data_IF_714500908993
#
_entry.id   IF_714500908993
#
_cell.length_a   1.000
_cell.length_b   1.000
_cell.length_c   1.000
_cell.angle_alpha   90.00
_cell.angle_beta   90.00
_cell.angle_gamma   90.00
#
_symmetry.space_group_name_H-M   'P 1'
#
loop_
_entity.id
_entity.type
_entity.pdbx_description
1 polymer ?
#
# COMPACT_ATOMS: atom_id res chain seq x y z
N UNK A 1 -22.51 27.09 -28.37
CA UNK A 1 -23.11 27.83 -27.39
C UNK A 1 -22.90 28.60 -26.35
N UNK A 2 -23.08 29.56 -26.36
CA UNK A 2 -22.68 30.48 -25.53
C UNK A 2 -22.82 29.95 -23.80
N UNK A 3 -22.27 29.77 -22.81
CA UNK A 3 -22.47 29.87 -21.95
C UNK A 3 -23.22 30.47 -21.02
N UNK A 4 -24.20 30.18 -20.44
CA UNK A 4 -25.11 30.93 -19.34
C UNK A 4 -24.47 31.69 -18.24
N UNK A 5 -23.33 31.31 -18.16
CA UNK A 5 -22.49 32.70 -16.95
C UNK A 5 -22.42 34.14 -17.69
N UNK A 6 -21.96 33.78 -18.85
CA UNK A 6 -21.39 35.02 -19.87
C UNK A 6 -22.31 35.90 -21.06
N UNK A 7 -23.43 35.03 -21.02
CA UNK A 7 -24.90 35.56 -21.88
C UNK A 7 -25.10 36.80 -21.59
N UNK A 8 -24.94 37.40 -20.47
CA UNK A 8 -25.86 38.75 -20.01
C UNK A 8 -24.55 39.57 -19.99
N UNK A 9 -23.32 39.28 -20.42
CA UNK A 9 -22.44 40.65 -20.26
C UNK A 9 -22.19 40.87 -21.57
N UNK A 10 -22.26 42.24 -21.36
CA UNK A 10 -21.92 43.07 -23.16
C UNK A 10 -20.69 42.95 -23.40
N UNK A 11 -20.54 42.71 -24.55
CA UNK A 11 -18.90 42.92 -25.30
C UNK A 11 -17.81 41.36 -25.13
N UNK A 12 -18.90 40.69 -24.94
CA UNK A 12 -18.22 38.92 -24.85
C UNK A 12 -18.00 38.58 -26.37
N UNK A 13 -16.91 38.10 -27.08
CA UNK A 13 -16.79 37.29 -28.37
C UNK A 13 -16.97 36.40 -28.43
N UNK A 14 -18.30 36.18 -28.83
CA UNK A 14 -18.86 34.74 -28.82
C UNK A 14 -18.89 33.85 -30.77
N UNK A 15 -18.23 34.23 -31.29
CA UNK A 15 -17.82 33.89 -32.81
C UNK A 15 -16.33 33.57 -33.17
N UNK A 16 -15.35 33.93 -32.09
CA UNK A 16 -13.72 33.84 -32.47
C UNK A 16 -13.61 32.36 -31.66
N UNK A 17 -12.52 31.96 -32.13
CA UNK A 17 -11.68 30.33 -31.13
C UNK A 17 -11.28 30.92 -30.26
N UNK A 18 -11.76 30.15 -29.57
CA UNK A 18 -11.02 30.50 -28.08
C UNK A 18 -9.29 30.27 -27.65
N UNK A 19 -8.50 29.89 -28.70
CA UNK A 19 -7.41 29.73 -29.02
C UNK A 19 -6.88 30.31 -30.36
N UNK A 20 -6.32 30.76 -30.39
CA UNK A 20 -4.89 31.01 -31.59
C UNK A 20 -3.52 30.53 -31.38
N UNK A 21 -3.30 29.41 -32.11
CA UNK A 21 -1.92 28.63 -31.92
C UNK A 21 -1.11 28.40 -33.18
N UNK A 22 0.05 28.17 -33.10
CA UNK A 22 1.03 28.10 -34.51
C UNK A 22 0.68 26.57 -34.49
N UNK A 23 0.57 25.92 -36.01
CA UNK A 23 0.46 24.35 -36.22
C UNK A 23 1.39 23.85 -35.49
N UNK A 24 0.74 22.64 -34.69
CA UNK A 24 1.79 21.88 -33.82
C UNK A 24 2.47 21.35 -34.82
N UNK A 25 3.82 21.15 -34.70
CA UNK A 25 4.99 20.55 -35.36
C UNK A 25 5.55 19.69 -35.05
N UNK A 26 6.21 18.50 -35.52
CA UNK A 26 6.28 17.03 -34.92
C UNK A 26 7.96 17.03 -34.37
N UNK A 27 8.44 18.27 -34.48
CA UNK A 27 9.89 18.13 -33.66
C UNK A 27 10.16 18.26 -32.29
N UNK A 28 9.26 18.44 -31.37
CA UNK A 28 9.43 17.89 -30.37
C UNK A 28 9.25 16.20 -30.28
N UNK A 29 9.07 15.21 -30.89
CA UNK A 29 9.26 13.66 -30.82
C UNK A 29 11.02 13.17 -31.37
N UNK A 30 11.13 14.06 -31.94
CA UNK A 30 12.80 13.81 -32.62
C UNK A 30 13.76 14.34 -30.85
N UNK A 31 13.66 13.12 -30.02
CA UNK A 31 14.50 12.85 -28.91
C UNK A 31 15.65 13.13 -29.27
N UNK A 32 16.85 13.93 -29.02
CA UNK A 32 17.79 13.75 -29.03
C UNK A 32 18.98 12.95 -27.95
N UNK A 33 18.77 11.80 -29.01
CA UNK A 33 19.65 10.80 -27.39
C UNK A 33 20.79 10.29 -28.15
N UNK A 34 21.35 10.82 -29.18
CA UNK A 34 22.48 10.99 -29.72
C UNK A 34 23.56 11.82 -28.66
N UNK A 35 23.21 12.64 -28.37
CA UNK A 35 24.58 13.48 -27.25
C UNK A 35 24.82 12.97 -25.89
N UNK A 36 23.83 12.14 -25.26
CA UNK A 36 24.41 11.45 -24.02
C UNK A 36 25.00 10.21 -24.07
N UNK A 37 24.86 9.95 -25.02
CA UNK A 37 25.27 8.04 -25.49
C UNK A 37 26.76 8.27 -26.50
N UNK A 38 27.15 9.78 -26.55
CA UNK A 38 28.68 10.38 -26.80
C UNK A 38 29.59 10.40 -25.66
N UNK A 39 29.34 11.35 -24.74
CA UNK A 39 30.14 11.26 -23.37
C UNK A 39 30.04 9.99 -22.78
N UNK A 40 29.62 8.81 -22.91
CA UNK A 40 30.28 7.74 -21.87
C UNK A 40 30.86 7.06 -23.19
N UNK A 41 31.50 7.16 -24.45
CA UNK A 41 31.89 6.79 -24.93
C UNK A 41 32.99 7.27 -25.67
N UNK A 42 34.25 7.55 -24.36
CA UNK A 42 35.53 8.32 -24.42
C UNK A 42 36.32 6.83 -24.52
N UNK A 43 37.21 7.47 -25.80
CA UNK A 43 38.34 6.21 -26.13
C UNK A 43 39.48 6.03 -25.16
N UNK A 44 39.18 6.81 -23.90
CA UNK A 44 40.38 7.15 -22.63
C UNK A 44 39.85 6.43 -21.48
N UNK A 45 38.72 6.25 -21.62
CA UNK A 45 38.19 5.93 -20.50
C UNK A 45 37.75 4.60 -20.25
N UNK A 46 37.92 3.54 -19.72
CA UNK A 46 37.70 1.96 -19.55
C UNK A 46 35.76 2.19 -18.42
N UNK A 47 35.10 1.76 -19.30
CA UNK A 47 33.33 1.56 -18.32
C UNK A 47 33.59 -0.14 -18.14
N UNK A 48 33.20 0.17 -16.81
CA UNK A 48 33.25 -1.09 -15.66
C UNK A 48 31.84 -1.10 -15.39
N UNK A 49 31.20 -2.32 -16.04
CA UNK A 49 29.84 -2.32 -15.95
C UNK A 49 29.98 -2.77 -14.55
N UNK A 50 29.32 -2.19 -13.38
CA UNK A 50 29.19 -3.24 -11.96
C UNK A 50 27.70 -4.30 -11.75
N UNK A 51 27.67 -5.07 -12.00
CA UNK A 51 26.86 -5.61 -11.51
C UNK A 51 26.37 -6.22 -10.56
N UNK A 52 25.53 -5.56 -9.06
CA UNK A 52 25.33 -5.36 -7.81
C UNK A 52 24.99 -6.92 -7.48
N UNK A 53 24.43 -7.45 -8.25
CA UNK A 53 24.41 -9.52 -7.69
C UNK A 53 25.76 -10.11 -7.79
N UNK A 54 26.23 -10.27 -8.88
CA UNK A 54 27.68 -10.40 -9.05
C UNK A 54 28.75 -10.30 -8.16
N UNK A 55 28.97 -8.85 -7.58
CA UNK A 55 29.43 -7.71 -7.17
C UNK A 55 29.11 -9.03 -5.19
N UNK A 56 27.95 -8.81 -4.89
CA UNK A 56 27.95 -9.43 -3.70
C UNK A 56 27.86 -11.08 -3.50
N UNK A 57 27.89 -11.78 -4.61
CA UNK A 57 28.30 -13.27 -4.41
C UNK A 57 29.86 -13.08 -4.49
N UNK A 58 30.61 -12.50 -4.76
CA UNK A 58 31.70 -11.93 -4.96
C UNK A 58 32.71 -12.25 -3.32
N UNK A 59 31.50 -11.28 -2.44
CA UNK A 59 32.22 -10.74 -1.07
C UNK A 59 30.62 -11.17 -0.15
N UNK A 60 29.90 -12.18 -0.60
CA UNK A 60 29.35 -12.49 0.71
C UNK A 60 30.05 -13.64 1.80
N UNK A 61 30.92 -14.62 1.23
CA UNK A 61 31.47 -15.39 1.80
C UNK A 61 32.83 -14.25 2.50
N UNK A 62 33.22 -13.41 2.40
CA UNK A 62 34.24 -12.85 2.67
C UNK A 62 34.14 -12.05 4.10
N UNK A 63 34.46 -12.81 5.29
CA UNK A 63 34.52 -11.51 6.77
C UNK A 63 35.56 -10.80 6.60
N UNK A 64 35.77 -9.81 7.29
CA UNK A 64 36.54 -8.58 7.91
C UNK A 64 36.82 -8.86 9.27
N UNK A 65 37.94 -9.35 9.87
CA UNK A 65 38.17 -9.29 11.75
C UNK A 65 38.36 -7.86 11.49
N UNK A 66 38.17 -7.60 13.06
CA UNK A 66 38.13 -6.23 13.78
C UNK A 66 39.57 -6.69 14.58
N UNK A 67 40.21 -7.36 14.90
CA UNK A 67 40.67 -8.02 15.89
C UNK A 67 41.92 -7.19 15.30
N UNK A 68 43.00 -6.51 16.25
CA UNK A 68 43.90 -5.38 16.23
C UNK A 68 43.70 -4.17 15.36
N UNK A 69 42.71 -3.84 15.26
CA UNK A 69 42.38 -2.66 14.27
C UNK A 69 42.56 -1.29 15.62
N UNK A 70 44.06 -0.68 15.09
CA UNK A 70 44.35 1.08 15.64
C UNK A 70 44.81 1.89 14.85
N UNK A 71 43.73 2.76 14.62
CA UNK A 71 43.59 3.51 13.69
C UNK A 71 44.28 4.89 14.29
N UNK A 72 44.56 4.98 15.65
CA UNK A 72 45.90 5.90 16.61
C UNK A 72 46.95 5.95 16.29
N UNK A 73 47.67 7.27 15.54
CA UNK A 73 48.10 7.58 14.69
C UNK A 73 49.71 7.45 16.10
N UNK A 74 50.23 6.43 16.95
CA UNK A 74 50.77 6.47 18.08
C UNK A 74 52.37 5.61 17.42
N UNK A 75 53.01 5.85 17.16
CA UNK A 75 54.59 5.02 16.80
C UNK A 75 54.84 4.16 17.75
N UNK A 76 54.24 2.62 17.48
CA UNK A 76 54.88 1.52 18.00
C UNK A 76 55.73 0.43 16.98
N UNK A 77 56.88 -0.29 17.68
CA UNK A 77 57.52 -1.09 17.31
C UNK A 77 57.14 -2.52 16.38
N UNK A 78 56.28 -2.44 16.14
CA UNK A 78 55.06 -3.69 15.56
C UNK A 78 54.09 -3.08 13.87
N UNK A 79 54.78 -3.57 13.17
CA UNK A 79 54.02 -3.31 11.39
C UNK A 79 52.72 -3.25 12.03
N UNK A 80 51.33 -2.22 11.80
CA UNK A 80 49.95 -2.15 11.96
C UNK A 80 49.85 -2.70 10.82
N UNK A 81 49.12 -3.93 10.86
CA UNK A 81 47.90 -4.29 9.81
C UNK A 81 46.75 -3.13 9.65
N UNK A 82 46.15 -3.35 8.95
CA UNK A 82 44.30 -3.52 8.71
C UNK A 82 43.83 -4.73 8.71
N UNK A 83 42.79 -5.00 8.52
CA UNK A 83 42.04 -5.79 8.01
C UNK A 83 42.62 -6.90 7.78
N UNK A 84 42.90 -7.86 8.78
CA UNK A 84 43.45 -9.78 8.31
C UNK A 84 42.24 -10.35 7.99
N UNK A 85 42.55 -11.18 6.77
CA UNK A 85 41.34 -12.05 6.16
C UNK A 85 42.24 -13.43 6.73
N UNK A 86 41.38 -14.27 7.55
CA UNK A 86 41.47 -15.88 8.04
C UNK A 86 40.60 -16.61 8.04
N UNK A 87 40.81 -17.73 7.28
CA UNK A 87 39.41 -18.89 6.98
C UNK A 87 39.76 -19.92 8.02
N UNK A 88 38.93 -20.67 8.49
CA UNK A 88 38.53 -22.15 8.77
C UNK A 88 38.56 -22.84 7.97
N UNK A 89 40.20 -24.14 8.54
CA UNK A 89 40.35 -25.07 7.94
C UNK A 89 39.35 -26.46 8.89
N UNK A 90 38.89 -27.22 7.78
CA UNK A 90 38.44 -28.65 8.14
C UNK A 90 39.78 -29.32 7.67
N UNK A 91 40.21 -30.26 9.06
CA UNK A 91 41.56 -31.45 8.64
C UNK A 91 40.36 -32.34 7.95
N UNK A 92 40.71 -33.10 6.40
CA UNK A 92 40.62 -33.93 5.96
C UNK A 92 40.51 -35.42 6.83
N UNK A 93 39.44 -36.36 6.84
CA UNK A 93 39.38 -37.51 6.96
C UNK A 93 41.22 -38.36 6.74
N UNK A 94 41.53 -38.77 7.92
CA UNK A 94 43.02 -39.86 7.60
C UNK A 94 44.20 -38.91 8.10
N UNK A 95 43.97 -37.46 8.46
CA UNK A 95 45.24 -36.61 8.68
C UNK A 95 45.78 -37.06 10.67
N UNK A 96 46.69 -37.14 10.85
CA UNK A 96 46.91 -38.06 12.17
C UNK A 96 47.08 -36.51 12.83
N UNK A 97 47.24 -35.49 12.86
CA UNK A 97 46.80 -34.31 13.51
C UNK A 97 45.79 -34.04 14.75
N UNK A 98 46.07 -33.99 16.12
CA UNK A 98 44.89 -33.76 16.95
C UNK A 98 44.34 -32.63 16.70
N UNK A 99 42.82 -33.07 16.14
CA UNK A 99 41.49 -31.95 16.52
C UNK A 99 41.30 -31.30 17.51
N UNK A 100 41.27 -29.89 16.76
CA UNK A 100 41.09 -28.82 17.78
C UNK A 100 39.62 -29.04 18.43
N UNK A 101 39.31 -28.48 19.96
CA UNK A 101 37.85 -28.80 20.30
C UNK A 101 36.77 -28.34 19.54
N UNK A 102 37.05 -27.07 18.89
CA UNK A 102 35.73 -26.68 17.46
C UNK A 102 36.22 -27.14 16.24
N UNK A 103 36.66 -27.79 15.91
CA UNK A 103 36.29 -28.69 15.02
C UNK A 103 35.94 -29.72 15.23
N UNK A 104 36.25 -30.49 16.16
CA UNK A 104 35.89 -31.35 16.48
C UNK A 104 33.99 -31.55 16.79
N UNK A 105 33.47 -30.09 17.35
CA UNK A 105 32.52 -30.02 16.89
C UNK A 105 31.74 -29.92 15.98
N UNK A 106 32.20 -29.01 15.15
CA UNK A 106 31.65 -29.25 13.64
C UNK A 106 31.61 -30.42 12.97
N UNK A 107 32.39 -31.44 12.82
CA UNK A 107 32.63 -33.13 12.50
C UNK A 107 30.80 -33.34 12.95
N UNK A 108 31.02 -33.32 14.42
CA UNK A 108 30.20 -34.13 15.27
C UNK A 108 28.98 -33.58 15.37
N UNK A 109 28.31 -32.15 14.44
CA UNK A 109 27.41 -31.88 14.65
C UNK A 109 26.51 -32.09 12.83
N UNK A 110 27.66 -32.25 12.09
CA UNK A 110 27.48 -33.08 10.53
C UNK A 110 26.91 -34.18 10.78
N UNK A 111 27.80 -35.26 11.44
CA UNK A 111 27.52 -36.49 11.97
C UNK A 111 26.23 -36.53 12.31
N UNK A 112 25.71 -36.08 13.35
CA UNK A 112 24.50 -36.06 13.90
C UNK A 112 23.21 -35.85 13.31
N UNK A 113 23.06 -34.55 12.47
CA UNK A 113 22.15 -34.28 11.03
C UNK A 113 22.22 -35.41 9.77
N UNK A 114 23.25 -36.07 9.48
CA UNK A 114 23.08 -37.27 8.16
C UNK A 114 22.46 -38.67 9.53
N UNK A 115 22.61 -38.70 10.54
CA UNK A 115 21.89 -40.00 11.59
C UNK A 115 20.49 -39.41 11.70
N UNK A 116 19.98 -38.35 11.55
CA UNK A 116 18.83 -37.73 11.76
C UNK A 116 17.55 -37.57 9.90
N UNK A 117 18.55 -37.30 9.56
CA UNK A 117 18.04 -37.57 8.09
C UNK A 117 17.36 -39.27 7.67
N UNK A 118 18.09 -39.98 8.00
CA UNK A 118 18.29 -41.45 7.69
C UNK A 118 17.40 -42.09 8.64
N UNK A 119 17.11 -41.31 9.63
CA UNK A 119 15.77 -41.70 10.36
C UNK A 119 14.61 -41.54 10.00
N UNK A 120 14.39 -40.00 9.78
CA UNK A 120 13.51 -39.58 9.12
C UNK A 120 12.98 -40.28 7.41
N UNK A 121 13.83 -40.76 6.80
CA UNK A 121 13.73 -41.50 5.77
C UNK A 121 12.63 -43.02 5.44
N UNK A 122 13.41 -43.50 6.85
CA UNK A 122 12.79 -45.04 7.67
C UNK A 122 11.55 -44.29 7.71
N UNK A 123 10.85 -43.41 8.79
CA UNK A 123 9.71 -43.77 8.94
C UNK A 123 8.92 -42.99 8.03
N UNK A 124 9.40 -42.03 6.68
CA UNK A 124 8.63 -42.18 5.23
C UNK A 124 8.02 -43.69 4.73
N UNK A 125 9.10 -44.43 4.89
CA UNK A 125 9.03 -45.59 3.58
C UNK A 125 7.82 -46.13 4.70
N UNK A 126 8.04 -46.33 6.00
CA UNK A 126 7.02 -47.33 6.95
C UNK A 126 5.57 -47.06 6.49
N UNK A 127 5.25 -45.52 6.51
CA UNK A 127 3.73 -45.04 6.41
C UNK A 127 3.32 -45.27 5.62
N UNK A 128 3.96 -45.29 4.65
CA UNK A 128 3.36 -45.66 3.07
C UNK A 128 2.44 -47.26 2.77
N UNK A 129 2.81 -47.83 3.62
CA UNK A 129 2.94 -49.18 4.12
C UNK A 129 1.17 -49.69 4.43
N UNK A 130 0.57 -48.58 5.21
CA UNK A 130 -0.50 -48.30 5.97
C UNK A 130 -1.48 -47.78 5.31
N UNK A 131 -1.46 -47.30 4.39
CA UNK A 131 -2.52 -46.88 3.69
C UNK A 131 -3.84 -47.00 2.62
N UNK A 132 -3.77 -48.42 2.43
CA UNK A 132 -4.17 -49.06 1.87
C UNK A 132 -5.67 -49.66 2.10
N UNK A 133 -5.72 -49.88 3.57
CA UNK A 133 -7.07 -50.55 4.37
C UNK A 133 -8.44 -49.63 4.96
N UNK A 134 -8.41 -47.96 4.47
CA UNK A 134 -8.84 -47.28 5.21
C UNK A 134 -10.50 -46.77 4.28
N UNK A 135 -10.47 -47.37 3.31
CA UNK A 135 -11.52 -46.72 2.29
C UNK A 135 -12.85 -47.75 2.26
N UNK A 136 -13.25 -47.71 3.77
CA UNK A 136 -14.59 -48.67 3.59
C UNK A 136 -15.94 -47.76 2.67
N UNK A 137 -17.03 -48.09 2.46
CA UNK A 137 -18.56 -47.56 2.10
C UNK A 137 -18.75 -46.37 3.03
N UNK A 138 -18.75 -46.99 4.19
CA UNK A 138 -19.60 -46.50 5.51
C UNK A 138 -18.45 -44.76 5.25
N UNK A 139 -17.21 -44.94 5.09
CA UNK A 139 -16.37 -43.64 5.24
C UNK A 139 -16.61 -42.35 3.54
N UNK A 140 -16.64 -43.26 2.78
CA UNK A 140 -17.42 -42.89 1.58
C UNK A 140 -19.04 -42.59 1.93
N UNK A 141 -20.20 -42.79 2.60
CA UNK A 141 -21.01 -42.26 3.00
C UNK A 141 -21.18 -41.48 4.02
N UNK A 142 -20.09 -41.43 4.90
CA UNK A 142 -20.07 -39.89 5.81
C UNK A 142 -19.36 -39.18 4.72
N UNK A 143 -17.80 -39.15 3.72
CA UNK A 143 -17.54 -38.28 3.13
C UNK A 143 -18.79 -37.39 2.08
N UNK A 144 -20.01 -38.18 1.74
CA UNK A 144 -20.87 -37.62 0.63
C UNK A 144 -22.20 -37.02 1.69
N UNK A 145 -22.14 -37.54 3.05
CA UNK A 145 -22.66 -36.56 3.66
C UNK A 145 -22.19 -35.25 4.03
N UNK A 146 -20.75 -35.20 4.00
CA UNK A 146 -20.10 -33.91 4.99
C UNK A 146 -20.04 -33.23 3.37
N UNK A 147 -20.14 -33.42 2.32
CA UNK A 147 -19.68 -33.00 1.22
C UNK A 147 -21.60 -32.19 0.86
N UNK A 148 -22.66 -32.87 1.06
CA UNK A 148 -24.07 -32.30 1.13
C UNK A 148 -23.94 -31.45 2.15
N UNK A 149 -23.70 -31.52 3.24
CA UNK A 149 -23.32 -30.15 4.22
C UNK A 149 -22.62 -28.90 3.86
N UNK A 150 -21.65 -29.21 3.08
CA UNK A 150 -20.77 -28.28 2.62
C UNK A 150 -21.57 -27.34 1.37
N UNK A 151 -21.98 -28.27 0.71
CA UNK A 151 -22.86 -27.79 -0.64
C UNK A 151 -24.10 -26.82 -0.03
N UNK A 152 -24.58 -27.30 0.76
CA UNK A 152 -25.74 -26.39 1.70
C UNK A 152 -25.20 -25.26 2.41
N UNK A 153 -24.52 -25.01 2.87
CA UNK A 153 -23.66 -24.07 3.49
C UNK A 153 -23.44 -22.91 2.96
N UNK A 154 -22.34 -23.37 1.28
CA UNK A 154 -21.91 -22.65 0.23
C UNK A 154 -22.99 -22.02 -0.54
N UNK A 155 -24.16 -23.01 -0.46
CA UNK A 155 -25.75 -21.96 -0.89
C UNK A 155 -26.24 -21.00 -0.37
N UNK A 156 -26.02 -21.79 1.22
CA UNK A 156 -26.29 -20.58 2.36
C UNK A 156 -25.84 -19.27 1.61
N UNK A 157 -24.35 -19.21 2.18
CA UNK A 157 -23.38 -17.90 1.95
C UNK A 157 -23.65 -17.09 1.01
N UNK A 158 -24.13 -17.77 -0.28
CA UNK A 158 -24.10 -17.03 -1.54
C UNK A 158 -25.75 -16.44 -1.27
N UNK A 159 -26.85 -16.89 -0.73
CA UNK A 159 -28.23 -16.28 -0.44
C UNK A 159 -27.84 -14.96 0.85
N UNK A 160 -27.45 -15.36 1.59
CA UNK A 160 -27.21 -14.21 2.49
C UNK A 160 -25.98 -13.20 2.43
N UNK A 161 -25.14 -13.09 1.39
CA UNK A 161 -24.38 -12.26 0.83
C UNK A 161 -23.02 -12.48 1.68
N UNK A 162 -21.51 -11.90 0.44
CA UNK A 162 -20.81 -12.28 1.43
C UNK A 162 -20.04 -11.77 2.84
N UNK A 163 -20.90 -10.78 3.15
CA UNK A 163 -20.66 -9.95 4.42
C UNK A 163 -21.42 -10.86 5.77
N UNK A 164 -22.37 -11.52 5.78
CA UNK A 164 -23.72 -11.38 6.32
C UNK A 164 -22.99 -12.68 7.61
N UNK A 165 -22.64 -11.95 8.60
CA UNK A 165 -21.98 -12.85 9.73
C UNK A 165 -23.44 -13.59 10.50
N UNK A 166 -23.55 -15.43 10.22
CA UNK A 166 -24.12 -15.90 11.28
C UNK A 166 -24.26 -16.53 12.30
N UNK A 167 -24.36 -15.54 13.41
CA UNK A 167 -24.06 -16.06 15.08
C UNK A 167 -24.90 -16.98 15.75
N UNK A 168 -24.99 -17.86 15.35
CA UNK A 168 -26.03 -19.22 15.57
C UNK A 168 -26.31 -19.17 17.47
N UNK A 169 -25.28 -19.20 18.21
CA UNK A 169 -25.08 -18.55 19.65
C UNK A 169 -25.92 -17.09 20.00
N UNK A 170 -26.01 -16.31 18.81
CA UNK A 170 -26.83 -14.98 19.48
C UNK A 170 -27.62 -14.52 18.47
N UNK A 171 -28.94 -15.36 17.48
CA UNK A 171 -29.44 -14.85 16.72
C UNK A 171 -30.54 -13.56 16.76
N UNK A 172 -30.17 -12.80 17.47
CA UNK A 172 -30.83 -11.74 18.11
C UNK A 172 -29.98 -9.97 18.30
N UNK A 173 -28.72 -10.81 18.78
CA UNK A 173 -27.92 -9.90 19.67
C UNK A 173 -28.52 -9.41 20.84
N UNK A 174 -29.25 -10.59 21.47
CA UNK A 174 -29.42 -9.80 22.49
C UNK A 174 -28.58 -10.03 23.79
N UNK A 175 -27.84 -11.30 23.67
CA UNK A 175 -26.69 -11.49 24.65
C UNK A 175 -25.60 -10.15 24.27
N UNK A 176 -25.06 -9.76 23.37
CA UNK A 176 -24.35 -8.69 22.96
C UNK A 176 -24.96 -6.99 23.92
N UNK A 177 -26.65 -7.36 23.29
CA UNK A 177 -26.80 -6.13 24.28
C UNK A 177 -27.08 -6.23 25.65
N UNK A 178 -27.17 -7.47 26.21
CA UNK A 178 -27.09 -7.71 27.67
C UNK A 178 -25.93 -7.27 28.02
N UNK A 179 -24.53 -7.82 27.54
CA UNK A 179 -23.09 -7.27 27.93
C UNK A 179 -22.87 -6.09 27.79
N UNK A 180 -23.73 -5.03 27.42
CA UNK A 180 -23.47 -3.69 26.69
C UNK A 180 -24.41 -3.18 27.83
N UNK A 181 -25.34 -3.59 28.27
CA UNK A 181 -26.13 -2.73 29.55
C UNK A 181 -25.69 -2.81 30.92
N UNK A 182 -25.30 -4.31 31.18
CA UNK A 182 -23.79 -5.09 32.12
C UNK A 182 -23.03 -4.43 32.44
N UNK A 183 -22.36 -3.64 31.52
CA UNK A 183 -21.33 -2.82 31.53
C UNK A 183 -21.46 -0.87 31.76
N UNK A 184 -22.77 -1.00 31.35
CA UNK A 184 -22.84 0.72 31.46
C UNK A 184 -23.79 0.74 32.90
N UNK A 185 -24.83 -0.38 33.30
CA UNK A 185 -24.82 -0.40 34.94
C UNK A 185 -23.51 -0.88 35.82
N UNK A 186 -22.24 -1.48 35.39
CA UNK A 186 -21.00 -1.39 36.16
C UNK A 186 -20.17 -0.31 36.10
N UNK A 187 -20.39 0.66 34.84
CA UNK A 187 -19.79 1.76 34.70
C UNK A 187 -20.70 2.74 35.22
N UNK A 188 -22.05 2.94 35.40
CA UNK A 188 -23.09 3.55 36.49
C UNK A 188 -22.48 3.69 37.66
N UNK A 189 -21.85 2.32 38.52
CA UNK A 189 -21.67 1.75 39.91
C UNK A 189 -20.55 2.73 39.88
N UNK A 190 -19.76 2.92 39.40
CA UNK A 190 -17.88 3.41 39.59
C UNK A 190 -17.92 4.34 39.58
N UNK A 191 -19.04 5.34 39.18
CA UNK A 191 -18.61 7.17 39.12
C UNK A 191 -19.17 7.87 40.26
N UNK A 192 -19.34 6.97 41.38
CA UNK A 192 -19.80 7.09 43.02
C UNK A 192 -18.59 7.33 43.77
N UNK A 193 -17.18 6.52 43.40
CA UNK A 193 -16.40 6.16 44.71
C UNK A 193 -15.12 6.65 44.26
N UNK A 194 -14.49 7.73 44.45
CA UNK A 194 -12.89 8.04 44.75
C UNK A 194 -12.42 7.11 45.97
N UNK A 195 -10.84 7.39 45.95
CA UNK A 195 -10.26 6.91 46.87
C UNK A 195 -10.20 6.01 47.56
N UNK A 196 -9.17 5.01 47.25
CA UNK A 196 -7.96 4.68 47.86
C UNK A 196 -7.59 3.19 47.90
N UNK A 197 -6.14 3.36 47.61
CA UNK A 197 -5.49 1.90 47.14
C UNK A 197 -5.46 0.95 48.48
N UNK A 198 -4.98 -0.50 47.88
CA UNK A 198 -3.66 -1.34 48.39
C UNK A 198 -3.61 -3.06 47.66
N UNK A 199 -2.51 -2.82 47.51
CA UNK A 199 -2.47 -4.42 46.88
C UNK A 199 -3.07 -5.68 47.65
N UNK A 200 -3.77 -6.81 47.00
CA UNK A 200 -3.87 -7.93 47.20
C UNK A 200 -4.65 -9.00 46.21
N UNK A 201 -4.71 -9.44 45.43
CA UNK A 201 -5.67 -11.07 45.29
C UNK A 201 -4.81 -12.16 45.16
N UNK A 202 -5.83 -13.69 46.04
CA UNK A 202 -6.93 -13.70 45.22
C UNK A 202 -8.04 -14.18 46.48
N UNK A 203 -9.00 -13.27 46.18
CA UNK A 203 -10.76 -14.36 46.40
C UNK A 203 -11.73 -13.48 45.85
N UNK A 204 -12.02 -13.90 44.69
CA UNK A 204 -13.09 -13.54 43.44
C UNK A 204 -13.72 -12.73 44.60
N UNK A 205 -14.39 -11.61 43.77
CA UNK A 205 -15.59 -10.76 44.38
C UNK A 205 -16.79 -10.63 43.05
N UNK A 206 -17.97 -10.84 43.77
CA UNK A 206 -19.34 -10.52 42.69
C UNK A 206 -19.27 -9.42 42.35
N UNK A 207 -18.98 -8.95 41.30
CA UNK A 207 -19.24 -7.33 40.56
C UNK A 207 -18.16 -6.77 40.68
N UNK A 208 -16.75 -7.79 40.47
CA UNK A 208 -15.18 -7.42 39.31
C UNK A 208 -15.83 -7.72 38.41
N UNK A 209 -15.76 -7.05 37.21
CA UNK A 209 -15.58 -7.20 35.80
C UNK A 209 -14.00 -7.01 35.48
N UNK A 210 -13.44 -8.51 34.96
CA UNK A 210 -12.30 -8.87 34.63
C UNK A 210 -12.42 -9.10 33.14
N UNK A 211 -12.13 -8.26 32.32
CA UNK A 211 -11.83 -8.47 31.00
C UNK A 211 -10.36 -8.89 30.53
N UNK A 212 -10.24 -9.98 30.58
CA UNK A 212 -8.91 -10.54 29.82
C UNK A 212 -8.89 -10.98 28.57
N UNK A 213 -8.42 -10.24 27.80
CA UNK A 213 -8.58 -9.41 26.00
C UNK A 213 -6.85 -10.54 25.76
N UNK A 214 -6.68 -11.70 25.26
CA UNK A 214 -6.42 -12.64 24.73
C UNK A 214 -6.18 -12.15 23.07
N UNK A 215 -5.20 -11.31 22.86
CA UNK A 215 -5.27 -10.81 21.37
C UNK A 215 -3.86 -10.67 21.08
N UNK A 216 -3.47 -11.10 19.94
CA UNK A 216 -1.72 -10.79 19.33
C UNK A 216 -2.15 -10.37 17.87
N UNK A 217 -2.03 -8.79 18.09
CA UNK A 217 -2.50 -7.51 17.04
C UNK A 217 -1.32 -7.89 16.13
N UNK A 218 -0.08 -7.84 16.87
CA UNK A 218 1.13 -7.86 15.82
C UNK A 218 1.27 -9.28 14.90
N UNK A 219 0.36 -10.12 15.40
CA UNK A 219 0.55 -12.05 14.84
C UNK A 219 -0.46 -11.58 13.05
N UNK A 220 -1.67 -10.60 13.28
CA UNK A 220 -2.19 -10.55 12.81
C UNK A 220 -2.36 -9.47 11.75
N UNK A 221 -1.67 -7.96 12.06
CA UNK A 221 -1.00 -7.33 10.91
C UNK A 221 0.39 -7.90 10.65
N UNK A 222 0.73 -9.00 11.24
CA UNK A 222 2.22 -9.50 10.53
C UNK A 222 1.58 -10.61 9.12
N UNK A 223 0.13 -11.11 9.38
CA UNK A 223 -0.36 -12.11 8.21
C UNK A 223 -1.20 -11.46 7.24
N UNK A 224 -1.41 -10.00 7.29
CA UNK A 224 -2.21 -9.31 6.42
C UNK A 224 -1.22 -8.43 5.26
N UNK A 225 -0.06 -8.06 6.10
CA UNK A 225 1.10 -7.48 5.32
C UNK A 225 1.77 -8.32 4.33
N UNK A 226 1.67 -9.87 5.01
CA UNK A 226 2.25 -10.60 4.18
C UNK A 226 1.54 -11.44 3.17
N UNK A 227 0.45 -11.16 3.08
CA UNK A 227 -0.96 -11.07 2.09
C UNK A 227 -0.62 -10.00 1.38
N UNK A 228 -0.52 -8.98 1.71
CA UNK A 228 -0.37 -7.89 0.93
C UNK A 228 1.05 -8.08 -0.06
N UNK A 229 2.55 -8.48 0.59
CA UNK A 229 3.65 -8.40 0.00
C UNK A 229 3.59 -9.26 -0.84
N UNK A 230 3.12 -10.63 -0.92
CA UNK A 230 2.71 -11.54 -2.01
C UNK A 230 1.68 -11.37 -2.91
N UNK A 231 0.59 -10.26 -2.79
CA UNK A 231 -0.22 -9.97 -3.95
C UNK A 231 0.94 -8.72 -4.80
N UNK A 232 1.66 -7.79 -4.20
CA UNK A 232 2.69 -6.98 -4.66
C UNK A 232 3.88 -7.87 -5.57
N UNK A 233 4.32 -8.85 -4.86
CA UNK A 233 5.74 -9.99 -5.43
C UNK A 233 4.85 -10.40 -7.14
N UNK A 234 3.71 -10.86 -6.84
CA UNK A 234 2.68 -11.66 -7.83
C UNK A 234 2.45 -10.45 -9.06
N UNK A 235 1.85 -8.95 -8.53
CA UNK A 235 2.06 -8.11 -9.39
C UNK A 235 2.99 -7.54 -9.96
N UNK A 236 4.10 -7.26 -9.64
CA UNK A 236 5.54 -7.35 -9.95
C UNK A 236 5.88 -8.46 -10.86
N UNK A 237 5.33 -9.68 -10.62
CA UNK A 237 6.04 -10.19 -12.05
C UNK A 237 5.10 -10.19 -12.86
N UNK A 238 4.00 -9.87 -12.89
CA UNK A 238 2.78 -9.53 -13.83
C UNK A 238 3.81 -8.59 -14.85
N UNK A 239 3.66 -7.23 -14.35
CA UNK A 239 4.63 -6.48 -14.94
C UNK A 239 5.45 -6.41 -15.38
N UNK A 240 6.38 -7.01 -14.51
CA UNK A 240 7.97 -7.47 -15.60
C UNK A 240 7.46 -8.23 -16.85
N UNK A 241 6.62 -8.87 -17.03
CA UNK A 241 6.07 -10.34 -17.87
C UNK A 241 5.27 -9.27 -19.07
N UNK A 242 4.74 -8.40 -18.32
CA UNK A 242 3.38 -7.59 -19.67
C UNK A 242 3.92 -6.15 -19.71
N UNK A 243 4.75 -5.22 -18.74
CA UNK A 243 5.52 -3.99 -18.68
C UNK A 243 6.40 -3.71 -19.81
N UNK A 244 6.27 -3.45 -20.98
CA UNK A 244 7.35 -2.82 -21.67
C UNK A 244 8.58 -2.09 -20.83
N UNK A 245 9.66 -2.82 -20.20
CA UNK A 245 10.52 -1.68 -19.79
C UNK A 245 10.78 0.10 -20.47
N UNK A 246 11.20 0.71 -19.41
CA UNK A 246 11.72 2.12 -20.31
C UNK A 246 12.32 2.10 -21.86
N UNK A 247 12.85 1.32 -21.96
CA UNK A 247 13.36 0.72 -23.39
C UNK A 247 12.04 1.42 -24.73
N UNK A 248 11.50 2.30 -24.76
CA UNK A 248 10.66 2.77 -25.98
C UNK A 248 10.97 1.80 -26.95
N UNK A 249 10.81 1.33 -27.59
CA UNK A 249 9.55 -0.20 -28.74
C UNK A 249 10.43 0.82 -30.26
N UNK A 250 11.44 -0.06 -30.42
CA UNK A 250 11.92 0.29 -31.85
C UNK A 250 11.65 0.67 -33.11
N UNK A 251 12.23 1.18 -33.72
CA UNK A 251 11.47 1.60 -34.97
C UNK A 251 10.67 0.43 -36.07
N UNK A 252 10.91 -0.09 -35.84
CA UNK A 252 9.97 -1.75 -36.62
C UNK A 252 8.91 -2.12 -35.87
N UNK A 253 8.59 -1.49 -34.91
CA UNK A 253 7.33 -1.70 -33.92
C UNK A 253 6.24 -0.87 -33.71
N UNK A 254 6.71 0.49 -34.35
CA UNK A 254 6.00 1.68 -34.67
C UNK A 254 4.61 1.08 -35.34
N UNK A 255 4.41 0.20 -36.59
CA UNK A 255 3.73 -0.18 -36.89
C UNK A 255 2.88 -1.02 -35.93
N UNK A 256 2.64 -1.33 -35.22
CA UNK A 256 2.17 -2.41 -34.23
C UNK A 256 1.49 -1.70 -33.04
N UNK A 257 1.43 -0.41 -32.87
CA UNK A 257 1.05 0.46 -32.18
C UNK A 257 -0.42 0.45 -32.27
N UNK A 258 -1.55 -0.62 -31.13
CA UNK A 258 -2.16 -0.75 -30.60
C UNK A 258 -2.86 -0.06 -29.55
N UNK A 259 -3.59 0.14 -28.75
CA UNK A 259 -3.80 1.19 -27.94
C UNK A 259 -4.00 0.22 -26.46
N UNK A 260 -4.23 -1.03 -26.38
CA UNK A 260 -4.47 -2.27 -25.74
C UNK A 260 -2.72 -3.22 -26.52
N UNK A 261 -2.50 -3.95 -25.59
CA UNK A 261 -1.87 -5.57 -25.84
C UNK A 261 -2.50 -6.36 -26.65
N UNK A 262 -3.85 -6.08 -26.40
CA UNK A 262 -4.32 -7.36 -27.50
C UNK A 262 -4.75 -6.62 -28.60
N UNK A 263 -5.03 -5.56 -28.49
CA UNK A 263 -4.94 -5.04 -30.33
C UNK A 263 -3.55 -5.17 -31.25
N UNK A 264 -2.13 -4.93 -30.05
CA UNK A 264 -1.34 -5.21 -31.08
C UNK A 264 -1.21 -6.73 -31.34
N UNK A 265 -1.60 -7.69 -30.49
CA UNK A 265 -1.76 -9.39 -30.67
C UNK A 265 -2.45 -9.19 -31.98
N UNK A 266 -3.71 -9.25 -31.87
CA UNK A 266 -4.53 -9.11 -33.02
C UNK A 266 -4.43 -8.62 -34.28
N UNK A 267 -3.57 -7.69 -34.50
CA UNK A 267 -3.13 -7.03 -35.35
C UNK A 267 -1.75 -7.77 -36.07
N UNK A 268 -0.84 -8.36 -35.11
CA UNK A 268 -0.24 -9.16 -35.24
C UNK A 268 -0.80 -10.46 -36.05
N UNK A 269 -1.76 -11.01 -35.46
CA UNK A 269 -2.57 -12.53 -35.67
C UNK A 269 -2.87 -12.14 -37.40
N UNK A 270 -3.25 -10.97 -37.48
CA UNK A 270 -4.11 -10.45 -38.72
C UNK A 270 -2.98 -10.52 -39.82
N UNK A 271 -1.72 -9.79 -39.24
CA UNK A 271 -0.65 -10.03 -40.42
C UNK A 271 0.24 -11.46 -40.20
N UNK A 272 -0.01 -12.18 -39.39
CA UNK A 272 0.41 -13.81 -39.38
C UNK A 272 -0.15 -14.91 -40.46
N UNK A 273 -1.75 -14.13 -40.30
CA UNK A 273 -3.27 -15.20 -41.21
C UNK A 273 -2.36 -14.62 -43.06
N UNK A 274 -2.24 -13.44 -43.06
CA UNK A 274 -1.87 -12.59 -44.79
C UNK A 274 -0.44 -13.33 -44.87
N UNK A 275 0.30 -14.47 -44.11
CA UNK A 275 1.58 -15.24 -44.54
C UNK A 275 0.99 -16.45 -44.71
N UNK A 276 0.04 -16.79 -44.85
CA UNK A 276 -1.05 -18.14 -45.58
C UNK A 276 -1.42 -17.71 -46.73
N UNK A 277 -0.35 -17.49 -48.03
CA UNK A 277 -0.96 -17.52 -49.32
C UNK A 277 -2.04 -17.69 -49.92
N UNK A 278 -2.04 -19.05 -49.72
CA UNK A 278 -3.25 -19.98 -50.09
C UNK A 278 -4.43 -19.84 -49.72
N UNK A 279 -4.51 -19.37 -48.32
CA UNK A 279 -6.48 -18.96 -47.78
C UNK A 279 -6.43 -17.70 -48.19
N UNK A 280 -5.31 -16.90 -48.06
CA UNK A 280 -5.46 -15.27 -48.78
C UNK A 280 -6.12 -14.92 -49.95
N UNK A 281 -5.46 -15.95 -51.31
CA UNK A 281 -5.95 -15.55 -52.27
C UNK A 281 -7.59 -16.16 -52.12
N UNK A 282 -7.88 -17.08 -51.84
CA UNK A 282 -9.59 -17.83 -51.73
C UNK A 282 -10.34 -16.50 -50.87
N UNK A 283 -9.56 -16.29 -50.05
CA UNK A 283 -10.84 -14.99 -49.26
C UNK A 283 -10.75 -13.93 -49.95
N UNK A 284 -9.94 -13.50 -50.69
CA UNK A 284 -9.53 -12.03 -51.28
C UNK A 284 -10.61 -12.35 -53.03
N UNK A 285 -10.98 -13.49 -53.33
CA UNK A 285 -11.48 -13.64 -54.58
C UNK A 285 -12.74 -13.95 -53.89
N UNK A 286 -13.06 -14.11 -52.63
CA UNK A 286 -14.88 -14.32 -52.08
C UNK A 286 -15.10 -12.67 -51.86
N UNK A 287 -13.94 -12.22 -51.61
CA UNK A 287 -14.16 -10.90 -51.24
C UNK A 287 -14.75 -9.85 -51.93
N UNK A 288 -13.57 -10.27 -52.85
CA UNK A 288 -14.57 -9.06 -54.76
C UNK A 288 -15.57 -9.34 -55.13
N UNK A 289 -15.87 -10.64 -54.83
CA UNK A 289 -17.72 -11.58 -55.13
C UNK A 289 -18.34 -10.57 -54.06
N UNK A 290 -18.29 -10.29 -52.76
CA UNK A 290 -19.13 -9.50 -51.91
C UNK A 290 -18.69 -8.20 -52.26
N UNK A 291 -17.35 -7.93 -52.43
CA UNK A 291 -17.72 -6.35 -53.10
C UNK A 291 -18.43 -5.97 -53.68
N UNK A 292 -18.55 -6.61 -55.23
CA UNK A 292 -19.26 -5.95 -56.13
C UNK A 292 -20.74 -6.20 -55.91
N UNK A 293 -21.35 -7.58 -55.10
CA UNK A 293 -23.05 -7.25 -54.19
C UNK A 293 -22.63 -6.15 -53.80
N UNK A 294 -22.09 -5.87 -53.24
CA UNK A 294 -22.19 -4.58 -51.82
C UNK A 294 -22.29 -3.43 -52.78
N UNK A 295 -21.66 -3.08 -53.74
CA UNK A 295 -21.68 -1.82 -54.78
C UNK A 295 -22.93 -2.15 -55.58
N UNK A 296 -23.25 -2.98 -56.00
CA UNK A 296 -24.85 -3.32 -56.78
C UNK A 296 -26.06 -2.66 -55.29
N UNK A 297 -25.77 -3.06 -53.58
CA UNK A 297 -27.05 -2.77 -52.91
C UNK A 297 -26.47 -1.53 -52.69
N UNK A 298 -25.43 -0.73 -52.78
CA UNK A 298 -24.84 1.00 -52.59
C UNK A 298 -25.50 1.52 -53.58
N UNK A 299 -25.44 0.91 -54.71
CA UNK A 299 -26.13 1.67 -55.51
C UNK A 299 -27.84 1.89 -55.46
N UNK A 300 -28.26 0.95 -55.32
CA UNK A 300 -29.54 1.26 -54.79
C UNK A 300 -30.14 1.99 -53.44
N UNK A 301 -29.07 1.74 -52.39
CA UNK A 301 -29.35 2.70 -51.23
C UNK A 301 -28.89 4.09 -51.13
N UNK A 302 -27.78 4.85 -52.18
CA UNK A 302 -27.88 5.74 -52.34
C UNK A 302 -28.80 6.90 -52.73
N UNK A 303 -29.78 6.23 -53.16
CA UNK A 303 -31.28 7.08 -53.36
C UNK A 303 -32.00 7.14 -52.23
N UNK A 304 -31.48 6.86 -51.24
CA UNK A 304 -32.68 6.70 -50.00
C UNK A 304 -32.20 7.37 -48.93
N UNK A 305 -30.73 7.42 -48.50
CA UNK A 305 -30.32 8.00 -47.53
C UNK A 305 -30.07 9.84 -47.84
N UNK A 306 -30.60 10.19 -46.09
CA UNK A 306 -30.77 11.89 -46.33
C UNK A 306 -29.34 12.06 -44.85
N UNK A 307 -28.67 13.18 -46.24
CA UNK A 307 -27.59 13.68 -46.20
C UNK A 307 -26.81 14.05 -44.37
N UNK A 308 -28.19 14.54 -44.00
CA UNK A 308 -28.01 15.15 -42.81
C UNK A 308 -28.18 14.35 -41.66
N UNK A 309 -28.90 12.63 -41.94
CA UNK A 309 -28.58 11.83 -40.94
C UNK A 309 -27.38 11.20 -40.52
N UNK A 310 -26.92 11.16 -42.04
CA UNK A 310 -25.60 10.68 -42.06
C UNK A 310 -24.51 11.42 -40.98
N UNK A 311 -24.65 12.74 -41.53
CA UNK A 311 -23.72 13.89 -40.58
C UNK A 311 -23.72 13.72 -39.34
N UNK A 312 -25.15 13.86 -38.39
CA UNK A 312 -25.42 13.24 -37.50
C UNK A 312 -25.06 12.09 -36.89
N UNK A 313 -25.31 11.39 -37.29
CA UNK A 313 -25.05 9.89 -37.06
C UNK A 313 -23.26 9.54 -37.21
N UNK A 314 -22.22 10.34 -37.83
CA UNK A 314 -20.66 10.29 -38.00
C UNK A 314 -20.80 10.68 -36.66
N UNK A 315 -21.36 12.30 -36.23
CA UNK A 315 -21.12 13.10 -35.03
C UNK A 315 -20.81 12.42 -33.94
N UNK A 316 -22.26 12.14 -33.76
CA UNK A 316 -23.07 10.60 -32.07
C UNK A 316 -21.43 9.65 -32.47
N UNK A 317 -20.95 9.02 -33.80
CA UNK A 317 -19.80 7.82 -33.17
C UNK A 317 -18.87 8.79 -33.13
N UNK A 318 -17.96 10.10 -33.52
CA UNK A 318 -17.15 10.50 -33.00
C UNK A 318 -17.20 11.08 -31.73
N UNK A 319 -18.29 11.25 -30.78
CA UNK A 319 -18.65 11.45 -29.86
C UNK A 319 -18.29 10.46 -28.58
N UNK A 320 -18.96 9.04 -29.20
CA UNK A 320 -18.93 8.03 -28.96
C UNK A 320 -17.49 7.63 -28.64
N UNK A 321 -16.95 7.70 -29.80
CA UNK A 321 -15.39 7.47 -30.03
C UNK A 321 -14.54 8.06 -28.68
N UNK A 322 -14.83 9.31 -28.37
CA UNK A 322 -13.80 9.97 -27.59
C UNK A 322 -14.25 9.53 -25.99
N UNK A 323 -15.61 9.28 -26.06
CA UNK A 323 -16.19 8.59 -24.11
C UNK A 323 -15.64 7.70 -24.01
N UNK A 324 -15.59 6.81 -25.17
CA UNK A 324 -15.83 5.09 -25.03
C UNK A 324 -14.68 4.71 -23.89
N UNK A 325 -13.43 5.26 -24.32
CA UNK A 325 -11.97 4.90 -23.00
C UNK A 325 -12.22 6.05 -21.70
N UNK A 326 -13.15 6.65 -21.29
CA UNK A 326 -13.83 7.20 -20.04
C UNK A 326 -14.38 6.47 -19.73
N UNK A 327 -15.56 6.07 -20.56
CA UNK A 327 -16.69 4.91 -19.74
C UNK A 327 -16.12 3.50 -19.32
N UNK A 328 -15.08 2.87 -19.74
CA UNK A 328 -14.42 2.08 -19.52
C UNK A 328 -13.76 2.12 -18.32
N UNK A 329 -12.93 3.56 -18.15
CA UNK A 329 -12.64 3.51 -16.51
C UNK A 329 -13.50 4.08 -15.25
N UNK A 330 -14.59 4.47 -15.44
CA UNK A 330 -15.59 4.87 -14.77
C UNK A 330 -15.99 4.35 -13.54
N UNK A 331 -16.08 2.56 -13.90
CA UNK A 331 -16.24 1.15 -12.73
C UNK A 331 -14.93 1.59 -11.91
N UNK A 332 -13.67 1.87 -12.35
CA UNK A 332 -12.44 1.57 -11.41
C UNK A 332 -12.29 3.15 -11.25
N UNK A 333 -12.79 4.54 -11.47
CA UNK A 333 -12.72 5.53 -10.70
C UNK A 333 -13.83 5.66 -9.72
N UNK A 334 -14.51 4.51 -9.80
CA UNK A 334 -15.73 4.60 -8.49
C UNK A 334 -15.25 3.56 -7.47
N UNK A 335 -14.08 1.98 -8.11
CA UNK A 335 -14.25 1.49 -6.77
C UNK A 335 -12.79 1.82 -6.32
N UNK A 336 -12.11 3.26 -7.00
CA UNK A 336 -10.93 4.09 -6.27
C UNK A 336 -11.43 5.05 -5.27
N UNK A 337 -12.95 5.79 -5.55
CA UNK A 337 -13.16 6.20 -4.71
C UNK A 337 -13.73 5.81 -3.37
N UNK A 338 -14.18 4.35 -3.58
CA UNK A 338 -14.71 3.35 -1.95
C UNK A 338 -13.92 2.94 -1.84
N UNK A 339 -12.64 2.70 -2.16
CA UNK A 339 -11.09 2.07 -1.30
C UNK A 339 -10.80 3.37 -0.32
N UNK A 340 -10.70 4.59 -1.11
CA UNK A 340 -9.85 6.28 -0.74
C UNK A 340 -11.26 6.98 0.34
N UNK A 341 -12.85 6.33 0.34
CA UNK A 341 -13.85 6.98 1.01
C UNK A 341 -13.36 7.44 2.48
N UNK A 342 -12.62 6.18 3.27
CA UNK A 342 -12.40 6.24 4.63
C UNK A 342 -11.45 7.80 4.79
N UNK A 343 -10.26 7.33 3.92
CA UNK A 343 -9.26 8.43 3.99
C UNK A 343 -10.07 9.56 4.06
N UNK A 344 -10.55 9.58 2.49
CA UNK A 344 -11.59 11.40 2.33
C UNK A 344 -12.25 11.71 3.64
N UNK A 345 -12.74 10.60 3.83
CA UNK A 345 -13.69 11.26 5.99
C UNK A 345 -12.87 11.60 6.65
N UNK A 346 -11.74 10.66 6.82
CA UNK A 346 -10.26 11.13 7.92
C UNK A 346 -10.10 12.68 7.60
N UNK A 347 -9.87 12.93 6.45
CA UNK A 347 -9.15 13.88 5.68
C UNK A 347 -10.43 15.49 6.37
N UNK A 348 -11.45 15.17 6.09
CA UNK A 348 -12.46 16.18 6.26
C UNK A 348 -12.67 15.91 7.73
N UNK A 349 -12.65 15.05 8.56
CA UNK A 349 -12.44 15.30 10.48
C UNK A 349 -11.27 16.44 10.93
N UNK A 350 -10.04 15.85 10.12
CA UNK A 350 -9.07 16.30 10.56
C UNK A 350 -9.25 17.83 9.91
N UNK A 351 -9.40 18.46 9.01
CA UNK A 351 -10.26 19.71 8.55
C UNK A 351 -10.98 20.64 9.50
N UNK A 352 -11.71 20.19 10.00
CA UNK A 352 -12.93 20.33 11.18
C UNK A 352 -11.90 20.14 12.44
N UNK A 353 -11.44 19.50 13.37
CA UNK A 353 -10.70 19.26 14.46
C UNK A 353 -9.30 20.21 14.04
N UNK A 354 -8.28 20.78 12.94
CA UNK A 354 -8.12 21.62 13.03
C UNK A 354 -8.72 23.38 13.26
N UNK A 355 -9.44 23.39 12.57
CA UNK A 355 -10.33 24.90 13.00
C UNK A 355 -10.58 24.92 14.38
N UNK A 356 -11.33 23.28 14.85
CA UNK A 356 -11.58 23.75 15.85
C UNK A 356 -10.24 24.04 17.33
N UNK A 357 -9.14 23.30 16.71
CA UNK A 357 -8.10 23.74 17.55
C UNK A 357 -7.52 24.73 17.66
N UNK A 358 -7.41 25.91 15.82
CA UNK A 358 -7.56 27.21 15.86
C UNK A 358 -8.27 27.67 16.72
N UNK A 359 -9.81 28.08 16.66
CA UNK A 359 -10.42 28.62 17.70
C UNK A 359 -10.54 28.30 19.41
N UNK A 360 -10.15 27.24 19.43
CA UNK A 360 -9.79 27.19 21.03
C UNK A 360 -8.44 27.73 21.54
N UNK A 361 -7.62 27.76 20.39
CA UNK A 361 -6.02 28.68 20.96
C UNK A 361 -6.28 29.69 20.71
N UNK A 362 -7.45 30.15 19.97
CA UNK A 362 -7.84 31.81 20.08
C UNK A 362 -8.07 32.32 21.15
N UNK A 363 -9.18 31.39 21.92
CA UNK A 363 -9.63 31.51 23.04
C UNK A 363 -9.05 31.39 24.30
N UNK A 364 -7.98 30.35 24.55
CA UNK A 364 -6.95 30.34 25.25
C UNK A 364 -5.76 31.84 25.59
N UNK A 365 -5.72 32.03 23.83
CA UNK A 365 -4.90 33.22 24.28
C UNK A 365 -5.38 34.45 24.85
N UNK A 366 -6.68 34.82 24.53
CA UNK A 366 -7.27 35.32 25.27
C UNK A 366 -7.33 35.90 26.45
N UNK A 367 -7.63 34.32 27.04
CA UNK A 367 -7.93 33.87 28.42
C UNK A 367 -6.46 34.21 29.01
N UNK A 368 -5.25 34.03 28.31
CA UNK A 368 -4.29 34.31 28.74
C UNK A 368 -4.37 36.34 28.91
N UNK A 369 -4.21 36.99 28.08
CA UNK A 369 -4.58 38.44 27.56
C UNK A 369 -4.91 38.76 28.85
N UNK A 370 -6.71 38.35 29.28
CA UNK A 370 -6.93 38.80 30.53
C UNK A 370 -6.36 37.99 31.75
N UNK A 371 -6.02 37.58 32.25
CA UNK A 371 -5.22 37.16 33.14
C UNK A 371 -3.86 38.00 33.54
N UNK A 372 -3.10 38.14 32.19
CA UNK A 372 -1.92 39.23 32.20
C UNK A 372 -2.81 40.61 32.68
N UNK A 373 -3.85 41.06 32.16
CA UNK A 373 -4.14 42.33 32.79
C UNK A 373 -5.00 42.25 34.21
N UNK A 374 -5.40 40.80 34.47
CA UNK A 374 -5.87 40.73 36.20
C UNK A 374 -4.80 40.43 36.71
N UNK A 375 -3.55 40.25 36.46
CA UNK A 375 -2.19 40.61 37.35
C UNK A 375 -1.65 41.21 37.31
N UNK A 376 -1.33 42.58 35.96
CA UNK A 376 -1.28 43.75 36.08
C UNK A 376 -2.13 44.56 36.92
N UNK A 377 -3.70 44.25 36.87
CA UNK A 377 -4.32 45.18 38.04
C UNK A 377 -4.28 44.87 39.47
N UNK A 378 -3.79 43.12 40.12
CA UNK A 378 -3.52 43.12 41.28
C UNK A 378 -1.90 43.99 42.07
N UNK A 379 -1.20 43.98 41.07
CA UNK A 379 0.11 44.44 40.91
C UNK A 379 -0.09 45.91 41.49
N UNK A 380 -0.84 46.50 40.69
CA UNK A 380 -1.34 47.55 41.03
C UNK A 380 -2.01 47.87 42.22
N UNK A 381 -3.38 47.38 42.89
CA UNK A 381 -3.74 48.00 43.79
C UNK A 381 -3.08 46.90 44.98
N UNK A 382 -1.93 45.98 44.80
CA UNK A 382 -0.89 45.79 45.95
C UNK A 382 -0.05 46.94 46.15
N UNK A 383 0.20 47.54 44.94
CA UNK A 383 1.62 49.09 45.24
C UNK A 383 0.64 50.28 46.41
N UNK A 384 -0.74 50.20 45.53
CA UNK A 384 -1.69 50.92 45.93
C UNK A 384 -1.88 50.83 47.75
N UNK A 385 -2.45 49.57 47.93
CA UNK A 385 -2.62 48.94 49.03
C UNK A 385 -1.18 49.06 50.07
N UNK A 386 -0.21 48.72 49.31
CA UNK A 386 1.04 48.80 50.30
C UNK A 386 1.42 50.56 50.65
N UNK A 387 1.33 51.42 49.58
CA UNK A 387 1.65 53.24 50.27
C UNK A 387 0.51 53.37 51.34
N UNK A 388 -0.86 52.97 51.19
CA UNK A 388 -2.07 53.48 51.93
C UNK A 388 -2.08 53.01 53.46
N UNK A 389 -1.18 51.47 53.25
CA UNK A 389 -0.95 50.86 54.86
C UNK A 389 0.61 51.80 55.13
N UNK A 390 1.62 52.20 54.41
CA UNK A 390 2.63 52.77 54.77
C UNK A 390 2.30 54.51 55.23
N UNK A 391 1.25 54.92 54.89
CA UNK A 391 0.98 56.82 55.35
C UNK A 391 0.12 55.86 56.72
N UNK A 392 -0.73 54.99 56.94
CA UNK A 392 -1.14 54.75 57.83
C UNK A 392 -0.49 54.48 59.04
N UNK A 393 0.93 53.55 59.23
CA UNK A 393 1.28 53.50 59.75
C UNK A 393 2.49 54.75 60.73
N UNK A 394 2.82 55.68 59.19
CA UNK A 394 3.24 57.16 59.27
C UNK A 394 2.67 58.02 60.19
N UNK A 395 0.78 58.33 60.54
CA UNK A 395 0.18 58.52 61.04
C UNK A 395 0.24 58.31 62.09
N UNK A 396 0.32 56.65 62.55
CA UNK A 396 -0.06 56.18 63.60
C UNK A 396 1.51 56.87 64.34
N UNK A 397 2.61 56.18 63.68
CA UNK A 397 3.84 56.60 64.34
C UNK A 397 3.81 58.69 65.47
N UNK A 398 2.94 59.67 64.07
CA UNK A 398 3.35 60.75 64.86
C UNK A 398 2.07 60.91 65.56
N UNK A 399 1.18 60.27 65.75
CA UNK A 399 0.45 60.22 67.28
C UNK A 399 0.67 59.55 67.95
N UNK A 400 1.48 58.78 67.66
CA UNK A 400 2.60 58.51 68.82
C UNK A 400 3.17 58.96 69.58
N UNK A 401 3.80 59.51 68.38
CA UNK A 401 5.03 60.71 69.66
C UNK A 401 4.80 62.22 70.02
N UNK A 402 3.04 62.24 69.36
CA UNK A 402 2.58 63.67 70.08
C UNK A 402 1.68 63.16 71.79
N UNK A 403 1.34 61.59 71.30
CA UNK A 403 1.39 61.27 72.75
C UNK A 403 2.34 61.28 74.09
N UNK A 404 4.02 61.03 73.50
CA UNK A 404 5.23 60.73 74.16
C UNK A 404 5.93 62.20 74.69
N UNK A 405 5.25 63.36 74.28
CA UNK A 405 5.37 64.60 74.93
C UNK A 405 4.06 64.82 76.01
#
# INVERSE_FOLDING_TARGET
>A
MADPKYANLPGIASNEPDVYETSDLPEDDQAQFESELEELCSDSVERIVVNPNAAYDKFKDKHVSTKGLDFSDRISKSRRVGYESGEFELLAEGCGLKETPQQKYQRLVNEIHELCQDVEQIQVTTKESSSEERLTPVALAQQAAQLKQQLVSAHLDSLLGPNAHINLTDPDGALAKRLLTQLEVARGVRSGAGAEGKTAAPRGPDGVILYELHSRPEQEKFTESAKVAELERRLAELETAVGSGSEKQGPLSAGVQGGSLMDTIELLQARVSALDAATLDQVEARLQSVLGKMNEIAKHKAAVEDAETQNKVSQLYDVVQKWDAMATCLPQLLQRLLAVRELHEQAMQFGQLLTHLDTTQQMINNSLKDNSSLLSQVQQTMKENLLAVEENFSALDQRMKKLSK
#
